data_IF_818031684910
#
_entry.id   IF_818031684910
#
_cell.length_a   1.000
_cell.length_b   1.000
_cell.length_c   1.000
_cell.angle_alpha   90.00
_cell.angle_beta   90.00
_cell.angle_gamma   90.00
#
_symmetry.space_group_name_H-M   'P 1'
#
loop_
_entity.id
_entity.type
_entity.pdbx_description
1 polymer ?
#
# COMPACT_ATOMS: atom_id res chain seq x y z
N UNK A 1 5.28 9.39 13.35
CA UNK A 1 5.23 7.86 12.73
C UNK A 1 5.07 7.67 11.26
N UNK A 2 4.83 8.25 10.22
CA UNK A 2 5.29 7.70 9.32
C UNK A 2 7.06 8.09 8.93
N UNK A 3 7.81 9.16 9.16
CA UNK A 3 9.00 9.19 8.93
C UNK A 3 9.91 8.17 9.70
N UNK A 4 9.87 7.94 11.09
CA UNK A 4 10.63 7.16 11.64
C UNK A 4 10.31 5.55 11.56
N UNK A 5 8.95 5.42 10.79
CA UNK A 5 8.59 3.70 10.61
C UNK A 5 8.16 3.44 9.53
N UNK A 6 8.02 3.68 8.56
CA UNK A 6 8.12 3.51 7.38
C UNK A 6 9.04 3.68 6.38
N UNK A 7 9.89 4.76 6.51
CA UNK A 7 11.14 4.82 6.51
C UNK A 7 12.38 3.64 6.31
N UNK A 8 12.45 3.35 7.81
CA UNK A 8 12.94 1.78 7.49
C UNK A 8 12.63 0.57 7.10
N UNK A 9 11.32 0.69 7.71
CA UNK A 9 10.37 -0.76 6.68
C UNK A 9 10.57 -0.65 5.30
N UNK A 10 10.37 0.59 4.25
CA UNK A 10 10.69 0.76 2.92
C UNK A 10 11.94 0.39 3.05
N UNK A 11 13.29 1.05 3.29
CA UNK A 11 14.63 0.56 2.86
C UNK A 11 14.79 -0.88 3.28
N UNK A 12 14.54 -1.60 4.35
CA UNK A 12 14.48 -2.83 4.53
C UNK A 12 13.78 -3.53 3.43
N UNK A 13 12.52 -3.46 3.30
CA UNK A 13 11.77 -4.13 2.36
C UNK A 13 12.37 -4.12 0.99
N UNK A 14 12.87 -3.24 0.37
CA UNK A 14 13.74 -3.25 -0.27
C UNK A 14 14.70 -4.09 -0.84
N UNK A 15 15.36 -4.32 0.13
CA UNK A 15 16.46 -4.90 0.48
C UNK A 15 15.58 -6.21 0.29
N UNK A 16 14.87 -6.61 1.09
CA UNK A 16 14.50 -7.77 1.09
C UNK A 16 13.50 -8.60 0.16
N UNK A 17 13.23 -7.76 -0.59
CA UNK A 17 12.05 -7.79 -1.97
C UNK A 17 13.18 -8.42 -2.95
N UNK A 18 14.47 -7.99 -2.77
CA UNK A 18 15.91 -8.35 -3.70
C UNK A 18 16.42 -9.77 -3.28
N UNK A 19 16.09 -10.02 -1.93
CA UNK A 19 16.45 -10.98 -1.28
C UNK A 19 15.61 -12.25 -0.99
N UNK A 20 14.18 -12.11 -1.93
CA UNK A 20 13.43 -13.03 -1.23
C UNK A 20 12.65 -13.91 -0.12
N UNK A 21 12.92 -12.29 0.81
CA UNK A 21 12.55 -12.49 2.28
C UNK A 21 11.76 -13.31 3.00
N UNK A 22 11.39 -14.19 3.63
CA UNK A 22 9.53 -15.03 3.49
C UNK A 22 8.98 -13.65 4.37
N UNK A 23 9.41 -12.86 5.40
CA UNK A 23 8.18 -11.27 6.06
C UNK A 23 8.13 -10.42 5.23
N UNK A 24 8.37 -10.44 4.31
CA UNK A 24 8.33 -9.36 3.30
C UNK A 24 7.02 -9.24 2.47
N UNK A 25 6.07 -10.51 1.99
CA UNK A 25 4.89 -10.51 1.90
C UNK A 25 4.16 -10.02 2.83
N UNK A 26 4.25 -10.27 4.39
CA UNK A 26 3.53 -9.98 5.55
C UNK A 26 3.35 -8.54 5.56
N UNK A 27 4.88 -7.71 5.81
CA UNK A 27 4.72 -6.51 6.10
C UNK A 27 4.56 -5.80 5.22
N UNK A 28 4.46 -5.57 3.55
CA UNK A 28 4.60 -4.93 2.53
C UNK A 28 2.97 -4.96 2.79
N UNK A 29 2.26 -5.96 2.59
CA UNK A 29 0.70 -6.60 2.85
C UNK A 29 0.01 -5.36 3.61
N UNK A 30 0.78 -5.31 4.86
CA UNK A 30 -0.15 -4.45 5.76
C UNK A 30 -0.10 -2.67 5.52
N UNK A 31 1.51 -2.85 5.05
CA UNK A 31 2.45 -1.54 4.67
C UNK A 31 1.51 -0.50 3.01
N UNK A 32 0.99 -1.69 2.82
CA UNK A 32 -0.28 -1.11 1.23
C UNK A 32 -1.53 -1.32 1.47
N UNK A 33 -1.59 -1.91 2.39
CA UNK A 33 -3.58 -1.87 2.72
C UNK A 33 -3.57 -0.57 3.59
N UNK A 34 -2.67 -0.15 4.84
CA UNK A 34 -2.59 1.01 5.56
C UNK A 34 -2.73 2.31 4.31
N UNK A 35 -1.51 2.22 3.67
CA UNK A 35 -1.69 3.59 2.74
C UNK A 35 -2.84 3.29 1.81
N UNK A 36 -3.28 2.64 1.38
CA UNK A 36 -4.39 2.48 0.12
C UNK A 36 -5.82 3.12 0.96
N UNK A 37 -6.30 2.75 2.38
CA UNK A 37 -7.28 2.78 2.95
C UNK A 37 -6.98 3.98 3.64
N UNK A 38 -5.63 4.67 4.10
CA UNK A 38 -5.89 6.05 4.56
C UNK A 38 -5.78 7.14 3.43
N UNK A 39 -5.26 6.74 2.46
CA UNK A 39 -5.18 7.64 0.92
C UNK A 39 -6.40 7.77 0.43
N UNK A 40 -7.19 6.57 0.15
CA UNK A 40 -8.54 6.63 -0.22
C UNK A 40 -9.22 7.45 1.12
N UNK A 41 -9.50 7.27 2.03
CA UNK A 41 -10.42 8.54 3.04
C UNK A 41 -9.43 9.48 2.66
N UNK A 42 -8.73 9.88 2.86
CA UNK A 42 -8.16 11.26 2.44
C UNK A 42 -8.84 11.56 1.16
N UNK A 43 -9.04 11.24 -0.33
CA UNK A 43 -9.70 11.61 -1.41
C UNK A 43 -10.95 11.78 -1.28
N UNK A 44 -11.47 10.61 -0.55
CA UNK A 44 -12.61 10.91 -0.05
C UNK A 44 -13.09 11.93 0.72
N UNK A 45 -12.81 12.71 1.80
CA UNK A 45 -12.82 13.34 2.35
C UNK A 45 -12.73 14.73 1.47
N UNK A 46 -11.72 14.70 0.33
CA UNK A 46 -11.61 16.17 -0.37
C UNK A 46 -12.61 16.20 -1.37
N UNK A 47 -13.02 15.12 -1.91
CA UNK A 47 -14.65 15.19 -2.74
C UNK A 47 -15.54 15.55 -1.91
N UNK A 48 -15.78 15.27 -0.98
CA UNK A 48 -17.21 15.91 0.15
C UNK A 48 -16.96 17.51 0.37
N UNK A 49 -15.92 18.21 0.26
CA UNK A 49 -15.57 19.56 0.45
C UNK A 49 -16.41 20.60 -0.13
N UNK A 50 -17.27 21.21 0.41
CA UNK A 50 -18.00 21.90 -0.24
C UNK A 50 -17.83 23.65 -0.92
N UNK A 51 -16.53 23.81 -0.51
CA UNK A 51 -16.24 25.44 -0.82
C UNK A 51 -14.52 25.28 -1.16
N UNK A 52 -14.53 23.96 -2.58
CA UNK A 52 -13.83 23.84 -3.63
C UNK A 52 -13.92 23.76 -4.57
N UNK A 53 -13.67 24.43 -6.05
CA UNK A 53 -13.93 23.87 -7.30
C UNK A 53 -13.61 22.53 -7.72
N UNK A 54 -14.20 22.05 -8.50
CA UNK A 54 -14.06 20.88 -8.99
C UNK A 54 -12.74 20.55 -9.47
N UNK A 55 -12.22 21.69 -10.13
CA UNK A 55 -10.77 21.48 -10.60
C UNK A 55 -9.71 21.46 -9.96
N UNK A 56 -10.25 22.29 -8.43
CA UNK A 56 -9.43 22.55 -7.10
C UNK A 56 -8.88 21.11 -6.41
N UNK A 57 -10.13 20.14 -6.63
CA UNK A 57 -10.36 18.57 -5.94
C UNK A 57 -9.49 17.59 -6.84
N UNK A 58 -10.17 18.04 -8.76
CA UNK A 58 -8.95 17.27 -9.42
C UNK A 58 -7.30 16.92 -9.34
N UNK A 59 -7.04 18.58 -9.36
CA UNK A 59 -5.86 18.64 -9.29
C UNK A 59 -4.91 17.83 -7.84
N UNK A 60 -5.84 17.97 -6.74
CA UNK A 60 -5.47 17.42 -5.30
C UNK A 60 -5.13 15.76 -5.57
N UNK A 61 -6.60 15.43 -6.40
CA UNK A 61 -6.47 13.84 -6.45
C UNK A 61 -5.77 13.18 -7.20
N UNK A 62 -5.38 14.19 -8.71
CA UNK A 62 -4.13 14.01 -9.55
C UNK A 62 -2.87 13.43 -9.05
N UNK A 63 -2.82 14.29 -7.93
CA UNK A 63 -1.55 14.09 -6.50
C UNK A 63 -1.19 12.83 -5.85
N UNK A 64 -2.78 12.50 -5.16
CA UNK A 64 -2.42 11.70 -4.82
C UNK A 64 -3.30 10.40 -5.17
N UNK A 65 -3.88 10.43 -5.96
CA UNK A 65 -4.66 8.93 -6.63
C UNK A 65 -3.25 7.78 -6.79
N UNK A 66 -2.36 8.68 -7.55
CA UNK A 66 -0.92 7.66 -7.68
C UNK A 66 -0.31 6.58 -6.79
N UNK A 67 -0.23 7.31 -5.73
CA UNK A 67 -0.52 6.48 -4.00
C UNK A 67 -1.65 5.75 -3.78
N UNK A 68 -2.37 6.15 -4.12
CA UNK A 68 -3.86 5.27 -3.60
C UNK A 68 -3.53 3.73 -4.81
N UNK A 69 -3.07 4.01 -5.91
CA UNK A 69 -3.26 2.95 -6.77
C UNK A 69 -2.01 1.83 -6.77
N UNK A 70 -0.96 2.67 -6.72
CA UNK A 70 0.60 1.87 -5.49
C UNK A 70 0.58 1.44 -4.79
N UNK A 71 -0.31 1.77 -3.46
CA UNK A 71 -0.72 0.84 -2.51
C UNK A 71 -1.64 -0.09 -2.38
N UNK A 72 -2.99 -0.09 -3.36
CA UNK A 72 -3.63 -0.95 -3.60
C UNK A 72 -3.27 -2.30 -4.50
N UNK A 73 -2.06 -1.51 -5.57
CA UNK A 73 -0.68 -2.42 -6.01
C UNK A 73 -0.32 -3.56 -5.20
N UNK A 74 0.65 -2.82 -4.24
CA UNK A 74 1.71 -3.20 -3.41
C UNK A 74 0.59 -4.24 -2.53
N UNK A 75 -0.38 -4.14 -2.05
CA UNK A 75 -0.98 -4.76 -1.28
C UNK A 75 -1.76 -6.04 -1.53
N UNK A 76 -2.08 -6.19 -3.20
CA UNK A 76 -2.67 -7.32 -4.01
C UNK A 76 -1.10 -8.12 -4.43
N UNK A 77 -0.14 -7.65 -4.53
CA UNK A 77 0.74 -8.32 -5.32
C UNK A 77 1.59 -9.27 -3.75
N UNK A 78 1.36 -8.93 -2.55
CA UNK A 78 2.10 -9.05 -1.51
C UNK A 78 0.54 -10.15 -0.82
N UNK A 79 -0.03 -10.27 -0.94
CA UNK A 79 -1.24 -10.84 -0.80
C UNK A 79 -1.29 -12.13 -1.55
N UNK A 80 -1.00 -11.97 -3.34
CA UNK A 80 -0.66 -13.20 -4.27
C UNK A 80 0.09 -14.17 -3.63
N UNK A 81 1.52 -13.25 -3.44
CA UNK A 81 2.92 -14.14 -2.94
C UNK A 81 2.59 -14.94 -1.75
N UNK A 82 2.19 -14.37 -0.51
CA UNK A 82 1.54 -14.82 0.49
C UNK A 82 0.98 -16.15 0.14
N UNK A 83 -0.23 -15.69 -0.45
CA UNK A 83 -1.42 -17.21 -0.43
C UNK A 83 -0.83 -18.23 -0.91
N UNK A 84 0.26 -18.25 -2.24
CA UNK A 84 1.30 -19.25 -2.90
C UNK A 84 1.88 -19.76 -1.59
N UNK A 85 2.46 -19.14 -1.09
CA UNK A 85 3.56 -20.19 -0.31
C UNK A 85 2.82 -20.42 0.89
N UNK A 86 1.17 -20.42 0.90
CA UNK A 86 0.64 -20.68 2.67
C UNK A 86 -0.46 -21.83 1.61
N UNK A 87 -0.50 -22.28 0.22
CA UNK A 87 -0.90 -23.01 -0.55
C UNK A 87 -0.32 -24.02 -0.89
N UNK A 88 0.92 -23.89 -0.96
CA UNK A 88 2.43 -24.56 -0.97
C UNK A 88 2.61 -25.59 0.00
N UNK A 89 3.17 -24.69 0.60
CA UNK A 89 2.54 -25.26 2.73
C UNK A 89 1.78 -26.17 2.87
N UNK A 90 0.59 -26.15 2.79
CA UNK A 90 -0.58 -26.92 2.99
C UNK A 90 -0.52 -28.25 2.09
N UNK A 91 -0.19 -28.21 0.75
CA UNK A 91 0.36 -29.65 0.22
C UNK A 91 1.35 -30.58 0.36
N UNK A 92 2.05 -30.18 1.22
CA UNK A 92 3.25 -30.53 1.89
C UNK A 92 3.13 -31.25 3.65
N UNK A 93 1.83 -30.82 4.10
CA UNK A 93 1.74 -31.43 5.16
C UNK A 93 0.59 -32.53 5.08
#
# INVERSE_FOLDING_TARGET
MELFYHVPVSVWALGGLKRDDPLVPLHLLIFGLQAFLTSTVCLVEVWSWADRSVAQKQNISMLYGPYVALGAFMALDMFFRLRTRLLVKSKKE
#
